data_IF_549367760007
#
_entry.id   IF_549367760007
#
_cell.length_a   1.000
_cell.length_b   1.000
_cell.length_c   1.000
_cell.angle_alpha   90.00
_cell.angle_beta   90.00
_cell.angle_gamma   90.00
#
_symmetry.space_group_name_H-M   'P 1'
#
loop_
_entity.id
_entity.type
_entity.pdbx_description
1 polymer ?
#
# COMPACT_ATOMS: atom_id res chain seq x y z
N UNK A 1 10.96 -11.54 0.13
CA UNK A 1 10.45 -10.91 1.31
C UNK A 1 10.62 -10.43 1.78
N UNK A 2 11.88 -10.66 2.76
CA UNK A 2 12.41 -11.03 4.18
C UNK A 2 13.94 -9.80 3.75
N UNK A 3 14.61 -10.09 2.75
CA UNK A 3 15.43 -9.03 2.35
C UNK A 3 14.76 -7.59 2.38
N UNK A 4 13.85 -7.24 2.29
CA UNK A 4 13.02 -6.06 1.94
C UNK A 4 12.50 -5.67 3.30
N UNK A 5 12.46 -6.29 3.89
CA UNK A 5 11.81 -6.22 5.46
C UNK A 5 12.83 -5.73 6.43
N UNK A 6 13.91 -6.37 6.58
CA UNK A 6 15.15 -6.03 7.09
C UNK A 6 15.85 -5.14 6.85
N UNK A 7 15.97 -4.43 5.34
CA UNK A 7 16.11 -3.35 4.98
C UNK A 7 15.59 -2.21 5.53
N UNK A 8 14.64 -2.26 5.64
CA UNK A 8 13.18 -1.26 5.98
C UNK A 8 13.44 -1.20 7.59
N UNK A 9 13.66 -2.22 8.12
CA UNK A 9 13.90 -2.31 9.36
C UNK A 9 15.55 -1.84 9.96
N UNK A 10 16.85 -1.68 9.21
CA UNK A 10 17.69 -1.18 9.55
C UNK A 10 17.75 0.46 9.12
N UNK A 11 16.55 0.72 8.33
CA UNK A 11 16.58 1.94 8.05
C UNK A 11 15.75 2.92 8.96
N UNK A 12 15.00 2.32 9.88
CA UNK A 12 13.93 2.97 10.61
C UNK A 12 15.24 2.89 11.66
N UNK A 13 16.02 2.01 12.63
CA UNK A 13 17.02 2.30 13.13
C UNK A 13 17.96 3.39 13.31
N UNK A 14 18.71 3.81 11.73
CA UNK A 14 19.15 4.96 11.77
C UNK A 14 18.94 6.18 11.77
N UNK A 15 17.65 6.03 10.88
CA UNK A 15 16.64 7.15 10.79
C UNK A 15 15.82 7.28 12.24
N UNK A 16 15.93 7.14 13.30
CA UNK A 16 15.15 7.03 14.63
C UNK A 16 16.25 8.27 15.32
N UNK A 17 17.48 8.10 15.90
CA UNK A 17 18.53 8.31 16.10
C UNK A 17 18.84 9.67 15.10
N UNK A 18 18.91 9.87 14.49
CA UNK A 18 19.31 10.81 13.52
C UNK A 18 18.60 11.77 13.15
N UNK A 19 16.89 11.79 13.68
CA UNK A 19 16.02 13.17 13.69
C UNK A 19 16.29 13.95 15.37
N UNK A 20 16.58 12.84 16.30
CA UNK A 20 16.90 13.19 17.18
C UNK A 20 18.07 14.40 17.93
N UNK A 21 18.42 15.65 17.03
CA UNK A 21 19.45 16.41 16.97
C UNK A 21 19.82 17.02 18.47
N UNK A 22 21.08 17.04 19.38
CA UNK A 22 21.15 17.87 20.46
C UNK A 22 21.27 19.20 20.26
N UNK A 23 21.21 19.70 18.77
CA UNK A 23 20.64 21.45 18.38
C UNK A 23 19.34 21.89 18.59
N UNK A 24 18.29 20.55 18.41
CA UNK A 24 17.44 21.29 18.76
C UNK A 24 16.44 20.65 20.02
N UNK A 25 17.09 20.62 20.93
CA UNK A 25 16.54 20.90 22.83
C UNK A 25 16.26 22.57 23.08
N UNK A 26 15.15 22.11 23.72
CA UNK A 26 14.53 20.50 24.17
C UNK A 26 13.22 20.06 23.70
N UNK A 27 13.02 20.95 22.10
CA UNK A 27 11.14 20.94 22.08
C UNK A 27 11.66 19.54 20.84
N UNK A 28 12.57 19.71 20.23
CA UNK A 28 12.82 18.59 19.29
C UNK A 28 11.99 18.62 17.87
N UNK A 29 11.45 19.67 17.07
CA UNK A 29 10.54 20.22 16.21
C UNK A 29 10.69 19.19 15.45
N UNK A 30 11.98 19.01 14.78
CA UNK A 30 12.26 18.06 13.30
C UNK A 30 12.10 17.01 13.77
N UNK A 31 12.32 16.35 14.69
CA UNK A 31 12.07 14.68 15.27
C UNK A 31 10.09 14.37 14.70
N UNK A 32 9.50 15.62 15.41
CA UNK A 32 8.18 15.34 15.36
C UNK A 32 7.56 15.68 13.71
N UNK A 33 8.02 16.54 12.85
CA UNK A 33 8.11 16.71 11.70
C UNK A 33 8.27 15.45 10.98
N UNK A 34 9.53 14.59 11.00
CA UNK A 34 9.71 13.53 10.63
C UNK A 34 8.95 12.76 10.59
N UNK A 35 8.44 12.40 11.94
CA UNK A 35 7.72 11.35 12.41
C UNK A 35 6.25 11.31 12.04
N UNK A 36 5.54 12.81 11.53
CA UNK A 36 4.00 13.27 10.87
C UNK A 36 4.38 13.05 9.53
N UNK A 37 5.08 13.49 8.96
CA UNK A 37 5.55 13.16 7.87
C UNK A 37 5.30 11.91 7.06
N UNK A 38 5.77 11.08 7.73
CA UNK A 38 6.60 9.33 7.61
C UNK A 38 5.31 8.88 7.60
N UNK A 39 4.44 9.11 8.74
CA UNK A 39 2.90 8.46 9.21
C UNK A 39 1.73 8.84 8.01
N UNK A 40 2.26 10.56 7.51
CA UNK A 40 1.17 10.93 6.63
C UNK A 40 1.42 9.86 5.11
N UNK A 41 2.76 10.10 4.52
CA UNK A 41 2.91 9.28 3.53
C UNK A 41 2.72 7.81 3.60
N UNK A 42 2.55 6.90 4.50
CA UNK A 42 1.87 5.84 4.55
C UNK A 42 0.79 6.08 4.77
N UNK A 43 -0.10 6.48 5.46
CA UNK A 43 -1.69 7.08 5.29
C UNK A 43 -2.31 6.93 3.84
N UNK A 44 -1.44 8.15 3.00
CA UNK A 44 -1.77 8.60 1.59
C UNK A 44 -1.49 6.98 0.67
N UNK A 45 -0.37 6.47 0.80
CA UNK A 45 0.02 5.31 0.01
C UNK A 45 -1.22 3.94 0.20
N UNK A 46 -1.73 4.08 1.28
CA UNK A 46 -3.25 3.47 1.81
C UNK A 46 -3.65 3.33 0.84
N UNK A 47 -4.43 4.74 1.36
CA UNK A 47 -5.73 4.97 0.54
C UNK A 47 -5.53 5.41 -0.89
N UNK A 48 -4.40 5.77 -1.46
CA UNK A 48 -4.31 5.69 -3.16
C UNK A 48 -4.70 3.90 -3.31
N UNK A 49 -3.58 2.97 -2.50
CA UNK A 49 -4.02 1.39 -3.23
C UNK A 49 -5.54 1.21 -2.34
N UNK A 50 -6.08 2.03 -1.95
CA UNK A 50 -7.69 1.30 -1.36
C UNK A 50 -8.09 1.67 -2.56
N UNK A 51 -8.16 3.13 -2.92
CA UNK A 51 -8.88 3.71 -4.32
C UNK A 51 -8.68 3.37 -5.41
N UNK A 52 -7.65 2.47 -5.79
CA UNK A 52 -6.98 2.32 -6.89
C UNK A 52 -7.77 0.89 -7.16
N UNK A 53 -7.79 -0.28 -5.91
CA UNK A 53 -8.37 -1.71 -5.91
C UNK A 53 -10.16 -1.23 -5.59
N UNK A 54 -10.70 -0.17 -5.18
CA UNK A 54 -12.19 0.12 -5.61
C UNK A 54 -12.40 0.64 -6.68
N UNK A 55 -11.97 1.45 -7.81
CA UNK A 55 -11.99 1.70 -8.62
C UNK A 55 -11.89 0.95 -9.63
N UNK A 56 -10.47 -0.36 -9.52
CA UNK A 56 -10.41 -1.60 -10.38
C UNK A 56 -12.02 -2.37 -10.26
N UNK A 57 -12.55 -2.84 -8.83
CA UNK A 57 -13.15 -3.32 -8.78
C UNK A 57 -14.60 -3.07 -9.22
N UNK A 58 -15.16 -1.72 -9.08
CA UNK A 58 -16.20 -1.07 -9.65
C UNK A 58 -15.99 -0.91 -11.28
N UNK A 59 -15.03 -0.80 -11.93
CA UNK A 59 -14.93 -0.98 -13.08
C UNK A 59 -15.26 -2.25 -13.84
N UNK A 60 -14.44 -3.53 -13.11
CA UNK A 60 -15.21 -4.95 -13.22
C UNK A 60 -16.51 -5.24 -12.81
N UNK A 61 -16.90 -4.43 -12.11
CA UNK A 61 -18.53 -4.97 -12.21
C UNK A 61 -19.30 -4.25 -13.29
N UNK A 62 -18.96 -3.03 -13.55
CA UNK A 62 -19.50 -2.56 -15.20
C UNK A 62 -19.24 -3.84 -16.31
N UNK A 63 -18.57 -4.26 -16.23
CA UNK A 63 -17.86 -5.39 -17.35
C UNK A 63 -18.70 -7.04 -17.10
N UNK A 64 -18.43 -7.35 -15.79
CA UNK A 64 -19.30 -8.65 -15.47
C UNK A 64 -20.74 -8.18 -15.66
N UNK A 65 -21.44 -7.40 -15.68
CA UNK A 65 -22.62 -7.52 -15.86
C UNK A 65 -22.67 -7.84 -17.24
N UNK A 66 -22.27 -7.81 -18.33
CA UNK A 66 -22.45 -7.69 -19.42
C UNK A 66 -21.90 -9.39 -19.98
N UNK A 67 -20.89 -9.81 -19.55
CA UNK A 67 -21.00 -10.84 -19.89
C UNK A 67 -20.97 -12.48 -18.24
N UNK A 68 -21.98 -12.98 -18.88
CA UNK A 68 -22.97 -13.89 -17.86
C UNK A 68 -22.27 -15.40 -18.87
N UNK A 69 -20.75 -15.56 -18.62
CA UNK A 69 -20.12 -16.82 -19.03
C UNK A 69 -18.97 -17.03 -18.45
N UNK A 70 -18.87 -17.31 -17.01
CA UNK A 70 -17.54 -17.58 -16.38
C UNK A 70 -17.68 -19.59 -15.95
N UNK A 71 -17.82 -19.86 -17.38
CA UNK A 71 -17.90 -21.59 -16.96
C UNK A 71 -15.94 -21.98 -17.88
N UNK A 72 -15.16 -21.90 -16.62
CA UNK A 72 -13.83 -22.71 -17.15
C UNK A 72 -12.82 -21.51 -16.36
N UNK A 73 -12.45 -20.16 -15.98
CA UNK A 73 -11.35 -20.11 -15.68
C UNK A 73 -11.05 -20.43 -14.49
N UNK A 74 -11.49 -20.89 -13.50
CA UNK A 74 -10.51 -21.78 -12.56
C UNK A 74 -9.81 -22.83 -13.13
N UNK A 75 -9.62 -23.49 -13.71
CA UNK A 75 -8.46 -23.73 -14.86
C UNK A 75 -7.79 -23.35 -15.48
N UNK A 76 -7.85 -22.18 -15.65
CA UNK A 76 -6.17 -21.19 -15.95
C UNK A 76 -5.67 -20.56 -15.01
N UNK A 77 -4.59 -20.75 -14.76
CA UNK A 77 -3.34 -20.17 -14.07
C UNK A 77 -3.38 -18.97 -14.16
N UNK A 78 -4.86 -17.65 -14.49
CA UNK A 78 -5.02 -16.44 -14.48
C UNK A 78 -4.22 -15.45 -13.65
N UNK A 79 -3.63 -15.04 -13.83
CA UNK A 79 -3.37 -13.63 -12.67
C UNK A 79 -4.35 -12.79 -12.73
N UNK A 80 -4.11 -12.37 -10.89
CA UNK A 80 -5.32 -11.25 -10.75
C UNK A 80 -5.81 -9.84 -11.43
N UNK A 81 -5.17 -9.96 -12.50
CA UNK A 81 -4.86 -8.72 -13.66
C UNK A 81 -6.19 -9.36 -14.83
N UNK A 82 -5.49 -10.81 -15.23
CA UNK A 82 -5.88 -11.17 -16.20
C UNK A 82 -7.66 -11.95 -15.62
N UNK A 83 -7.87 -12.21 -14.66
CA UNK A 83 -9.30 -12.51 -14.08
C UNK A 83 -10.18 -11.72 -13.46
N UNK A 84 -10.73 -11.56 -14.99
CA UNK A 84 -12.37 -10.08 -14.74
C UNK A 84 -13.31 -10.76 -13.65
N UNK A 85 -13.13 -12.34 -13.13
CA UNK A 85 -13.73 -12.44 -11.79
C UNK A 85 -12.93 -12.70 -10.53
N UNK A 86 -11.94 -12.05 -10.05
CA UNK A 86 -11.24 -12.28 -9.47
C UNK A 86 -11.64 -10.33 -8.85
N UNK A 87 -12.23 -10.47 -7.40
CA UNK A 87 -12.40 -9.63 -6.95
C UNK A 87 -11.36 -9.35 -5.56
N UNK A 88 -11.03 -7.62 -5.36
CA UNK A 88 -9.97 -7.64 -4.18
C UNK A 88 -11.01 -7.17 -3.12
N UNK A 89 -10.47 -8.05 -1.89
CA UNK A 89 -11.01 -8.10 -0.46
C UNK A 89 -10.54 -6.65 0.24
N UNK A 90 -11.27 -5.85 0.04
CA UNK A 90 -11.06 -4.36 0.59
C UNK A 90 -11.00 -4.16 2.31
#
# INVERSE_FOLDING_TARGET
>A
MNAVLLMFFCLGNILGPLTFRTQDEPDYIPAKIALVATISVAIVSTLVLRGYYSWENGRREKRSTLDAQGLNSEFLDLTDRENEHFRYKL
#
